data_IF_622415249831
#
_entry.id   IF_622415249831
#
_cell.length_a   1.000
_cell.length_b   1.000
_cell.length_c   1.000
_cell.angle_alpha   90.00
_cell.angle_beta   90.00
_cell.angle_gamma   90.00
#
_symmetry.space_group_name_H-M   'P 1'
#
loop_
_entity.id
_entity.type
_entity.pdbx_description
1 polymer ?
#
# COMPACT_ATOMS: atom_id res chain seq x y z
N UNK A 1 0.19 -12.64 5.12
CA UNK A 1 -0.75 -11.24 4.30
C UNK A 1 -1.03 -10.87 2.90
N UNK A 2 -1.62 -10.53 2.28
CA UNK A 2 -1.74 -10.48 0.88
C UNK A 2 -2.52 -9.37 0.78
N UNK A 3 -2.07 -8.44 0.03
CA UNK A 3 -2.41 -7.02 -0.25
C UNK A 3 -2.94 -7.01 -1.88
N UNK A 4 -4.14 -6.39 -1.85
CA UNK A 4 -4.34 -5.70 -3.13
C UNK A 4 -5.05 -4.29 -3.48
N UNK A 5 -4.83 -4.26 -4.20
CA UNK A 5 -5.42 -2.60 -4.86
C UNK A 5 -7.07 -2.67 -4.58
N UNK A 6 -7.18 -1.70 -3.55
CA UNK A 6 -8.89 -1.52 -3.91
C UNK A 6 -9.10 -1.34 -5.31
N UNK A 7 -10.01 -2.06 -6.15
CA UNK A 7 -10.74 -1.48 -7.87
C UNK A 7 -11.81 -0.14 -7.93
N UNK A 8 -11.70 0.47 -6.49
CA UNK A 8 -12.60 1.65 -6.30
C UNK A 8 -11.29 2.91 -6.63
N UNK A 9 -9.71 3.27 -6.24
CA UNK A 9 -9.40 3.83 -6.45
C UNK A 9 -8.67 4.25 -7.82
N UNK A 10 -8.49 5.09 -8.20
CA UNK A 10 -8.06 5.65 -9.31
C UNK A 10 -6.63 6.64 -8.86
N UNK A 11 -5.59 6.18 -9.48
CA UNK A 11 -4.28 6.78 -9.28
C UNK A 11 -3.96 7.89 -10.65
N UNK A 12 -3.59 8.68 -9.74
CA UNK A 12 -2.95 9.83 -10.97
C UNK A 12 -2.04 10.89 -10.48
N UNK A 13 -0.64 10.34 -11.24
CA UNK A 13 0.77 10.77 -11.50
C UNK A 13 0.99 12.04 -11.11
N UNK A 14 1.67 12.32 -9.83
CA UNK A 14 1.83 14.44 -9.61
C UNK A 14 3.44 14.14 -9.84
N UNK A 15 4.27 15.34 -9.42
CA UNK A 15 5.37 14.98 -10.18
C UNK A 15 6.26 14.32 -9.56
N UNK A 16 6.22 13.93 -7.76
CA UNK A 16 6.93 13.36 -7.31
C UNK A 16 6.03 12.95 -6.02
N UNK A 17 4.39 12.77 -6.30
CA UNK A 17 4.23 12.20 -5.80
C UNK A 17 2.67 11.52 -6.16
N UNK A 18 1.68 11.03 -5.71
CA UNK A 18 0.78 10.43 -6.60
C UNK A 18 -0.14 10.56 -5.60
N UNK A 19 -1.65 10.91 -6.74
CA UNK A 19 -3.05 11.30 -5.95
C UNK A 19 -3.81 10.02 -6.30
N UNK A 20 -4.47 9.39 -5.22
CA UNK A 20 -5.37 8.81 -5.25
C UNK A 20 -6.55 9.01 -4.74
N UNK A 21 -7.77 8.23 -5.70
CA UNK A 21 -8.86 9.09 -5.73
C UNK A 21 -10.01 8.23 -5.27
N UNK A 22 -10.34 7.74 -4.21
CA UNK A 22 -11.22 7.01 -4.10
C UNK A 22 -12.60 7.35 -4.50
N UNK A 23 -13.70 7.01 -5.48
CA UNK A 23 -14.79 6.98 -6.37
C UNK A 23 -15.84 6.71 -5.66
N UNK A 24 -15.97 5.71 -4.76
CA UNK A 24 -16.80 5.25 -3.64
C UNK A 24 -17.13 6.45 -2.69
N UNK A 25 -16.16 7.05 -2.20
CA UNK A 25 -16.35 7.81 -1.02
C UNK A 25 -16.49 9.61 -1.52
N UNK A 26 -15.64 9.60 -2.46
CA UNK A 26 -15.27 10.87 -3.32
C UNK A 26 -14.25 11.40 -2.62
N UNK A 27 -13.37 10.95 -2.49
CA UNK A 27 -11.98 11.48 -1.13
C UNK A 27 -10.65 11.27 -1.62
N UNK A 28 -9.73 12.10 -1.79
CA UNK A 28 -8.77 12.32 -2.24
C UNK A 28 -7.45 11.57 -1.27
N UNK A 29 -6.47 11.21 -2.02
CA UNK A 29 -5.68 11.18 -0.76
C UNK A 29 -3.84 11.44 -1.77
N UNK A 30 -3.00 11.98 -1.01
CA UNK A 30 -1.73 12.02 -1.36
C UNK A 30 -0.48 11.34 -0.61
N UNK A 31 -0.04 10.57 -1.83
CA UNK A 31 1.09 9.65 -1.07
C UNK A 31 2.40 10.39 -1.65
N UNK A 32 3.15 10.67 -0.52
CA UNK A 32 4.90 10.84 -1.03
C UNK A 32 5.47 9.88 -1.91
N UNK A 33 6.92 10.55 -1.95
CA UNK A 33 7.50 9.46 -3.01
C UNK A 33 7.51 7.77 -2.63
N UNK A 34 7.64 7.28 -1.23
CA UNK A 34 7.97 5.79 -0.95
C UNK A 34 6.85 5.34 -0.69
N UNK A 35 5.55 6.01 -0.20
CA UNK A 35 4.15 5.44 -0.99
C UNK A 35 3.75 5.19 -1.99
N UNK A 36 4.10 6.28 -2.89
CA UNK A 36 3.72 5.85 -4.34
C UNK A 36 4.07 4.69 -4.38
N UNK A 37 5.81 4.51 -4.44
CA UNK A 37 6.84 3.72 -4.87
C UNK A 37 5.52 2.39 -4.37
N UNK A 38 5.78 2.35 -2.93
CA UNK A 38 4.90 1.02 -2.62
C UNK A 38 3.58 0.51 -3.27
N UNK A 39 2.72 1.68 -3.90
CA UNK A 39 1.48 1.80 -4.12
C UNK A 39 1.75 1.12 -5.81
N UNK A 40 2.84 1.41 -6.52
CA UNK A 40 2.77 0.87 -8.14
C UNK A 40 3.63 -0.40 -7.93
N UNK A 41 4.56 -0.75 -6.86
CA UNK A 41 5.03 -2.50 -6.56
C UNK A 41 3.72 -3.12 -6.56
N UNK A 42 2.92 -3.19 -6.24
CA UNK A 42 1.38 -3.39 -6.05
C UNK A 42 0.64 -3.83 -6.91
N UNK A 43 0.73 -4.89 -7.83
CA UNK A 43 0.00 -4.99 -9.51
C UNK A 43 -1.04 -5.94 -8.94
N UNK A 44 -1.33 -7.31 -8.93
CA UNK A 44 -2.29 -8.11 -8.75
C UNK A 44 -2.44 -8.40 -7.19
N UNK A 45 -1.02 -8.47 -6.29
CA UNK A 45 -0.89 -8.80 -4.77
C UNK A 45 0.26 -8.61 -4.78
N UNK A 46 0.60 -8.72 -3.40
CA UNK A 46 2.01 -8.37 -2.86
C UNK A 46 1.85 -8.32 -1.49
N UNK A 47 2.82 -9.01 -0.84
CA UNK A 47 3.24 -8.76 0.56
C UNK A 47 3.65 -8.26 1.14
N UNK A 48 3.76 -7.81 2.95
CA UNK A 48 4.70 -7.08 3.13
C UNK A 48 6.26 -6.97 3.30
N UNK A 49 6.70 -8.49 2.78
CA UNK A 49 7.99 -8.55 2.97
C UNK A 49 8.33 -8.29 0.95
N UNK A 50 7.61 -8.76 0.48
CA UNK A 50 7.94 -8.36 -1.26
C UNK A 50 8.12 -7.09 -1.16
N UNK A 51 7.13 -6.01 -0.43
CA UNK A 51 7.09 -4.48 -0.46
C UNK A 51 8.58 -3.93 0.05
N UNK A 52 8.60 -4.79 1.10
CA UNK A 52 9.72 -4.09 1.69
C UNK A 52 11.43 -4.60 1.06
N UNK A 53 11.81 -5.87 0.01
CA UNK A 53 12.95 -6.00 -0.17
C UNK A 53 12.54 -4.87 -1.48
N UNK A 54 12.13 -4.55 -2.30
CA UNK A 54 11.79 -3.58 -3.09
C UNK A 54 11.95 -2.66 -2.69
N UNK A 55 11.34 -1.76 -1.60
CA UNK A 55 12.42 -0.94 -1.02
C UNK A 55 13.71 -0.38 -0.78
N UNK A 56 14.33 -1.35 -0.42
CA UNK A 56 15.38 -1.82 -0.17
C UNK A 56 15.92 -1.70 -1.46
N UNK A 57 16.10 -2.16 -2.30
CA UNK A 57 16.25 -1.99 -3.48
C UNK A 57 16.47 -0.93 -3.89
N UNK A 58 15.41 -0.18 -4.29
CA UNK A 58 15.05 1.44 -4.26
C UNK A 58 15.76 2.41 -3.88
N UNK A 59 15.79 2.44 -2.58
CA UNK A 59 15.98 3.54 -1.75
C UNK A 59 17.19 3.04 -0.95
N UNK A 60 18.45 3.65 -1.08
CA UNK A 60 19.75 3.44 -0.35
C UNK A 60 19.55 3.85 0.71
N UNK A 61 20.63 3.00 1.73
CA UNK A 61 20.82 3.38 2.92
C UNK A 61 19.34 2.94 4.21
N UNK A 62 18.71 2.33 3.74
CA UNK A 62 17.59 1.68 4.40
C UNK A 62 17.96 0.13 4.34
N UNK A 63 17.69 0.00 5.93
CA UNK A 63 18.27 -1.83 6.57
C UNK A 63 16.28 -2.36 6.28
N UNK A 64 16.77 -3.92 6.12
CA UNK A 64 15.64 -4.44 5.97
C UNK A 64 14.68 -5.00 6.99
N UNK A 65 15.05 -4.30 8.54
CA UNK A 65 13.90 -3.89 9.53
C UNK A 65 13.43 -2.92 9.04
N UNK A 66 14.25 -1.65 9.28
CA UNK A 66 13.78 -0.04 8.60
C UNK A 66 12.55 -0.51 7.78
N UNK A 67 13.07 -0.96 6.33
CA UNK A 67 12.17 -1.13 5.55
C UNK A 67 10.76 -1.69 5.79
N UNK A 68 11.14 -2.97 6.31
CA UNK A 68 9.96 -3.46 6.63
C UNK A 68 8.76 -3.33 7.89
N UNK A 69 9.27 -1.76 8.51
CA UNK A 69 8.82 -1.27 9.59
C UNK A 69 8.21 0.00 8.93
N UNK A 70 8.63 0.07 7.48
CA UNK A 70 7.93 1.40 6.97
C UNK A 70 6.60 1.07 6.27
N UNK A 71 7.24 -0.04 5.34
CA UNK A 71 5.79 -0.98 5.05
C UNK A 71 4.73 -1.19 5.72
N UNK A 72 5.08 -1.81 6.40
CA UNK A 72 3.97 -2.36 7.82
C UNK A 72 2.99 -0.79 7.87
N UNK A 73 3.68 0.21 8.16
CA UNK A 73 3.52 1.41 8.70
C UNK A 73 2.00 2.23 7.44
N UNK A 74 3.18 2.15 6.61
CA UNK A 74 2.18 2.39 5.22
C UNK A 74 0.99 1.43 4.88
N UNK A 75 1.48 0.36 4.85
CA UNK A 75 0.10 -0.51 4.33
C UNK A 75 -1.16 -0.31 5.02
N UNK A 76 -0.54 -0.57 6.48
CA UNK A 76 -1.58 -0.24 7.41
C UNK A 76 -2.51 1.21 7.64
N UNK A 77 -1.79 2.00 7.32
CA UNK A 77 -2.48 3.57 6.55
C UNK A 77 -3.53 3.28 5.78
N UNK A 78 -2.66 2.90 4.53
CA UNK A 78 -3.33 2.38 3.13
C UNK A 78 -4.87 1.45 3.17
N UNK A 79 -4.33 0.41 4.23
CA UNK A 79 -5.64 -0.25 4.77
C UNK A 79 -6.35 0.21 5.26
N UNK A 80 -5.95 1.33 6.03
CA UNK A 80 -7.20 1.82 7.17
C UNK A 80 -8.54 2.90 6.29
N UNK A 81 -7.39 3.66 5.23
CA UNK A 81 -8.05 4.32 4.08
C UNK A 81 -9.12 3.58 3.20
N UNK A 82 -9.25 2.71 2.62
CA UNK A 82 -9.69 1.74 1.90
C UNK A 82 -9.07 1.97 0.58
N UNK A 83 -7.65 2.10 0.96
CA UNK A 83 -6.88 2.70 -0.44
C UNK A 83 -6.29 0.43 -1.04
N UNK A 84 -6.21 -0.13 -0.03
CA UNK A 84 -5.53 -1.42 -0.53
C UNK A 84 -6.35 -2.47 0.78
N UNK A 85 -6.98 -3.66 -0.07
CA UNK A 85 -7.28 -4.57 0.92
C UNK A 85 -6.31 -5.36 1.07
N UNK A 86 -6.44 -6.00 2.71
CA UNK A 86 -6.13 -6.81 3.18
C UNK A 86 -6.44 -8.01 2.99
N UNK A 87 -6.37 -9.02 1.81
CA UNK A 87 -7.04 -10.07 1.63
C UNK A 87 -6.90 -11.18 2.65
N UNK A 88 -5.54 -11.35 2.98
CA UNK A 88 -5.70 -12.69 4.34
C UNK A 88 -6.03 -12.50 5.98
N UNK A 89 -5.72 -11.22 6.06
CA UNK A 89 -6.30 -10.87 7.01
C UNK A 89 -7.68 -10.93 7.26
N UNK A 90 -8.26 -10.48 6.04
CA UNK A 90 -9.84 -11.26 6.27
C UNK A 90 -10.94 -12.08 6.35
N UNK A 91 -10.05 -13.21 5.67
CA UNK A 91 -10.43 -14.50 5.85
C UNK A 91 -10.93 -14.70 7.06
N UNK A 92 -10.24 -14.93 7.96
CA UNK A 92 -10.54 -15.77 9.25
C UNK A 92 -11.56 -14.54 9.53
N UNK A 93 -11.04 -13.29 10.35
CA UNK A 93 -11.25 -12.62 11.25
C UNK A 93 -13.10 -12.25 11.42
N UNK A 94 -13.46 -12.19 9.75
CA UNK A 94 -14.55 -11.64 9.82
C UNK A 94 -15.74 -12.41 10.31
N UNK A 95 -15.34 -13.33 10.17
CA UNK A 95 -16.70 -13.99 10.11
C UNK A 95 -16.93 -14.43 11.33
N UNK A 96 -16.97 -14.07 12.06
CA UNK A 96 -17.31 -14.04 12.58
C UNK A 96 -17.93 -13.56 12.27
N UNK A 97 -18.14 -13.92 13.21
CA UNK A 97 -18.79 -13.87 13.49
C UNK A 97 -19.77 -13.89 13.33
#
# INVERSE_FOLDING_TARGET
MTLRKNPQIEAAPLKDELLLFNASSNKFFVMNTSAAFLWEQIRDTASEETLASALCRSFSGLSPDQALADVRNTVKMMVDLGLLIDEGSLAPAKTEP
#
